data_IF_482686360197
#
_entry.id   IF_482686360197
#
_cell.length_a   1.000
_cell.length_b   1.000
_cell.length_c   1.000
_cell.angle_alpha   90.00
_cell.angle_beta   90.00
_cell.angle_gamma   90.00
#
_symmetry.space_group_name_H-M   'P 1'
#
loop_
_entity.id
_entity.type
_entity.pdbx_description
1 polymer ?
#
# COMPACT_ATOMS: atom_id res chain seq x y z
N UNK A 1 15.03 2.17 11.42
CA UNK A 1 15.77 2.73 10.39
C UNK A 1 17.89 2.77 10.68
N UNK A 2 18.28 3.19 11.89
CA UNK A 2 18.89 3.08 11.73
C UNK A 2 20.32 1.65 11.26
N UNK A 3 19.62 0.67 11.73
CA UNK A 3 20.69 -0.79 11.34
C UNK A 3 19.93 -1.29 10.12
N UNK A 4 19.09 -0.77 9.09
CA UNK A 4 18.61 -1.49 7.93
C UNK A 4 19.33 -0.10 7.12
N UNK A 5 19.33 1.17 7.00
CA UNK A 5 20.18 2.06 6.90
C UNK A 5 21.78 1.57 6.20
N UNK A 6 22.16 1.13 7.70
CA UNK A 6 23.76 0.50 7.71
C UNK A 6 24.14 -0.51 6.43
N UNK A 7 23.04 -1.38 6.50
CA UNK A 7 22.93 -2.61 5.64
C UNK A 7 23.23 -2.26 4.27
N UNK A 8 22.05 -1.45 3.61
CA UNK A 8 21.75 -0.66 2.63
C UNK A 8 23.24 0.14 2.25
N UNK A 9 24.00 1.05 3.14
CA UNK A 9 24.91 1.82 2.82
C UNK A 9 26.11 0.71 2.76
N UNK A 10 26.75 -0.54 3.67
CA UNK A 10 28.03 -0.88 3.47
C UNK A 10 27.70 -1.89 1.95
N UNK A 11 26.26 -2.79 1.24
CA UNK A 11 26.42 -3.15 0.49
C UNK A 11 26.70 -1.56 -0.90
N UNK A 12 26.51 -0.88 -0.65
CA UNK A 12 26.67 0.74 -1.87
C UNK A 12 28.38 0.42 -1.58
N UNK A 13 29.07 0.91 -0.31
CA UNK A 13 30.24 0.69 -0.55
C UNK A 13 31.25 -0.61 -1.07
N UNK A 14 30.45 -1.82 -0.70
CA UNK A 14 31.06 -3.25 -1.37
C UNK A 14 30.67 -3.02 -3.17
N UNK A 15 29.45 -2.63 -3.56
CA UNK A 15 29.48 -2.08 -5.11
C UNK A 15 30.49 -1.27 -5.67
N UNK A 16 30.64 -0.05 -5.21
CA UNK A 16 32.01 0.94 -5.19
C UNK A 16 33.21 0.34 -5.32
N UNK A 17 33.72 -0.62 -4.35
CA UNK A 17 34.73 -1.18 -4.58
C UNK A 17 35.11 -1.82 -5.64
N UNK A 18 33.99 -2.44 -5.52
CA UNK A 18 34.15 -3.60 -7.11
C UNK A 18 34.69 -2.87 -8.32
N UNK A 19 34.43 -1.85 -8.20
CA UNK A 19 35.29 -0.42 -9.31
C UNK A 19 36.16 0.49 -9.13
N UNK A 20 36.84 -0.54 -8.15
CA UNK A 20 38.04 0.72 -6.97
C UNK A 20 37.69 2.41 -7.21
N UNK A 21 36.27 2.35 -6.52
CA UNK A 21 35.78 3.64 -6.07
C UNK A 21 35.01 3.69 -4.65
N UNK A 22 35.59 4.41 -3.99
CA UNK A 22 35.79 4.78 -2.26
C UNK A 22 34.66 5.82 -1.47
N UNK A 23 33.70 5.55 -1.15
CA UNK A 23 32.55 6.64 -0.77
C UNK A 23 33.13 7.87 -0.34
N UNK A 24 33.07 8.95 -0.98
CA UNK A 24 33.68 10.13 -0.47
C UNK A 24 32.04 11.17 -0.36
N UNK A 25 32.55 12.38 0.41
CA UNK A 25 31.73 13.32 0.54
C UNK A 25 32.07 14.35 -0.21
N UNK A 26 30.92 14.61 -1.39
CA UNK A 26 30.99 15.74 -2.26
C UNK A 26 31.31 16.96 -1.36
N UNK A 27 32.07 18.01 -2.12
CA UNK A 27 32.29 19.33 -1.79
C UNK A 27 31.10 19.84 -1.54
N UNK A 28 30.83 19.86 -0.35
CA UNK A 28 29.72 21.42 0.21
C UNK A 28 29.85 22.63 -0.06
N UNK A 29 29.49 22.87 -1.26
CA UNK A 29 29.78 24.15 -1.47
C UNK A 29 28.78 25.51 -0.52
N UNK A 30 28.70 26.40 -0.34
CA UNK A 30 28.01 27.63 -0.15
C UNK A 30 26.78 27.72 -0.43
N UNK A 31 26.46 27.58 -1.56
CA UNK A 31 25.19 27.86 -2.33
C UNK A 31 24.92 26.71 -2.92
N UNK A 32 23.86 25.72 -2.86
CA UNK A 32 22.96 25.17 -3.55
C UNK A 32 21.88 25.30 -3.54
N UNK A 33 21.47 25.25 -4.89
CA UNK A 33 19.66 25.54 -5.00
C UNK A 33 18.91 24.42 -5.34
N UNK A 34 19.20 23.28 -5.60
CA UNK A 34 18.57 21.93 -6.04
C UNK A 34 18.75 20.59 -4.46
N UNK A 35 19.73 20.84 -3.97
CA UNK A 35 20.04 19.78 -2.86
C UNK A 35 20.42 20.51 -1.96
N UNK A 36 19.12 19.66 -0.61
CA UNK A 36 19.79 19.45 0.97
C UNK A 36 20.96 19.27 0.98
N UNK A 37 22.27 19.81 1.55
CA UNK A 37 23.00 20.22 2.24
C UNK A 37 23.73 20.22 3.62
N UNK A 38 22.74 19.55 3.93
CA UNK A 38 22.80 19.19 5.62
C UNK A 38 24.29 19.06 6.10
N UNK A 39 25.23 19.34 7.13
CA UNK A 39 26.39 19.17 7.39
C UNK A 39 26.31 17.77 8.06
N UNK A 40 27.65 17.19 7.91
CA UNK A 40 27.95 15.78 8.04
C UNK A 40 29.32 15.40 8.48
N UNK A 41 29.62 14.60 9.36
CA UNK A 41 31.13 14.46 9.65
C UNK A 41 31.81 13.55 8.89
N UNK A 42 30.93 12.48 8.55
CA UNK A 42 31.71 11.23 7.66
C UNK A 42 30.55 11.03 6.50
N UNK A 43 31.13 9.83 5.35
CA UNK A 43 30.57 9.91 4.23
C UNK A 43 28.84 9.40 4.44
N UNK A 44 28.75 8.04 5.47
CA UNK A 44 27.83 7.35 5.88
C UNK A 44 26.36 8.28 6.16
N UNK A 45 27.00 9.28 7.37
CA UNK A 45 25.99 10.35 7.89
C UNK A 45 25.31 11.07 6.98
N UNK A 46 26.66 11.51 6.13
CA UNK A 46 26.63 12.34 4.61
C UNK A 46 25.41 11.95 3.62
N UNK A 47 25.28 10.62 3.51
CA UNK A 47 24.44 9.97 2.21
C UNK A 47 22.89 9.59 2.95
N UNK A 48 23.07 9.67 4.51
CA UNK A 48 22.05 9.61 4.94
C UNK A 48 21.02 10.51 5.11
N UNK A 49 21.79 11.51 5.16
CA UNK A 49 20.79 13.07 5.33
C UNK A 49 20.37 13.68 4.07
N UNK A 50 21.51 13.58 3.46
CA UNK A 50 21.36 13.79 1.85
C UNK A 50 21.00 13.67 0.95
N UNK A 51 21.07 12.50 1.40
CA UNK A 51 19.80 11.21 -0.22
C UNK A 51 18.85 10.56 0.43
N UNK A 52 19.18 9.53 1.46
CA UNK A 52 18.39 8.00 1.71
C UNK A 52 17.06 8.99 2.62
N UNK A 53 17.11 9.81 3.53
CA UNK A 53 15.74 10.00 3.80
C UNK A 53 14.66 11.46 3.33
N UNK A 54 15.47 12.37 2.42
CA UNK A 54 14.85 13.30 1.30
C UNK A 54 13.84 12.11 0.56
N UNK A 55 14.93 10.70 -0.24
CA UNK A 55 14.50 10.27 -1.06
C UNK A 55 13.45 9.10 -0.72
N UNK A 56 13.59 8.66 0.66
CA UNK A 56 12.19 8.22 1.29
C UNK A 56 11.27 9.15 2.05
N UNK A 57 11.26 9.95 2.22
CA UNK A 57 10.23 10.96 2.43
C UNK A 57 9.44 11.27 1.09
N UNK A 58 10.28 11.79 0.12
CA UNK A 58 9.71 11.83 -1.30
C UNK A 58 8.84 10.27 -1.72
N UNK A 59 9.28 8.94 -1.51
CA UNK A 59 8.47 8.11 -1.96
C UNK A 59 6.93 7.87 -1.07
N UNK A 60 7.12 8.73 0.03
CA UNK A 60 5.96 8.36 1.04
C UNK A 60 5.30 9.58 0.47
N UNK A 61 5.50 10.69 0.29
CA UNK A 61 4.80 11.68 -0.21
C UNK A 61 4.37 11.36 -1.64
N UNK A 62 5.20 10.95 -2.79
CA UNK A 62 4.57 9.93 -3.76
C UNK A 62 3.53 9.17 -3.82
N UNK A 63 3.44 8.44 -2.36
CA UNK A 63 2.70 6.93 -2.38
C UNK A 63 1.27 8.26 -1.47
N UNK A 64 1.73 9.03 -0.82
CA UNK A 64 0.32 10.24 -0.01
C UNK A 64 -0.17 10.49 -0.98
N UNK A 65 0.63 11.03 -2.24
CA UNK A 65 -0.51 11.86 -3.15
C UNK A 65 -0.89 11.31 -4.03
N UNK A 66 -0.68 10.05 -4.72
CA UNK A 66 -1.03 9.06 -5.85
C UNK A 66 -2.30 8.36 -5.33
N UNK A 67 -2.20 7.65 -3.68
CA UNK A 67 -2.99 7.18 -3.16
C UNK A 67 -4.07 8.03 -1.77
N UNK A 68 -4.01 9.64 -1.79
CA UNK A 68 -4.51 10.21 -1.58
C UNK A 68 -5.66 10.78 -2.21
N UNK A 69 -5.36 10.61 -3.80
CA UNK A 69 -6.43 11.38 -4.66
C UNK A 69 -7.94 10.65 -4.68
N UNK A 70 -8.12 9.40 -4.34
CA UNK A 70 -8.96 8.28 -4.51
C UNK A 70 -9.84 8.49 -3.04
N UNK A 71 -9.63 10.13 -2.45
CA UNK A 71 -9.97 10.36 -1.21
C UNK A 71 -10.71 11.48 -1.14
N UNK A 72 -11.09 12.37 -2.44
CA UNK A 72 -11.34 13.43 -2.71
C UNK A 72 -12.86 13.82 -1.71
N UNK A 73 -13.71 12.60 -0.73
CA UNK A 73 -15.11 12.99 -0.33
C UNK A 73 -15.23 12.43 1.12
N UNK A 74 -13.86 12.51 1.36
CA UNK A 74 -13.84 11.86 2.86
C UNK A 74 -12.93 12.98 3.89
N UNK A 75 -12.67 14.06 3.90
CA UNK A 75 -12.47 14.97 5.04
C UNK A 75 -12.81 14.52 6.46
N UNK A 76 -11.86 13.21 6.79
CA UNK A 76 -11.73 13.19 8.34
C UNK A 76 -11.11 12.00 8.69
N UNK A 77 -10.33 11.30 8.10
CA UNK A 77 -10.08 10.01 8.56
C UNK A 77 -7.96 10.03 7.86
N UNK A 78 -7.67 10.48 9.22
CA UNK A 78 -6.07 10.10 9.05
C UNK A 78 -5.26 8.66 8.53
N UNK A 79 -4.84 8.71 7.66
CA UNK A 79 -3.73 7.74 7.36
C UNK A 79 -4.21 7.14 5.83
N UNK A 80 -3.21 7.04 4.76
CA UNK A 80 -3.47 5.82 3.90
C UNK A 80 -3.83 4.78 4.11
N UNK A 81 -3.49 4.67 5.60
CA UNK A 81 -3.80 3.00 6.23
C UNK A 81 -5.23 2.88 6.56
N UNK A 82 -6.15 3.60 6.81
CA UNK A 82 -7.65 3.30 7.10
C UNK A 82 -8.37 3.28 5.85
N UNK A 83 -7.99 3.92 4.43
CA UNK A 83 -8.90 3.86 3.50
C UNK A 83 -8.47 2.83 2.30
N UNK A 84 -7.44 2.36 2.27
CA UNK A 84 -6.79 1.08 1.40
C UNK A 84 -7.50 -0.01 2.50
N UNK A 85 -8.03 -0.02 3.51
CA UNK A 85 -8.26 -1.70 3.77
C UNK A 85 -9.46 -2.31 3.28
N UNK A 86 -8.84 -2.88 1.86
CA UNK A 86 -9.17 -3.79 1.45
C UNK A 86 -9.44 -5.11 2.24
N UNK A 87 -9.02 -5.38 3.65
CA UNK A 87 -9.35 -6.29 4.45
C UNK A 87 -10.94 -6.60 4.54
N UNK A 88 -11.30 -5.51 4.34
CA UNK A 88 -12.97 -5.88 4.79
C UNK A 88 -13.29 -7.20 3.16
N UNK A 89 -12.79 -7.63 2.38
CA UNK A 89 -12.88 -8.22 1.64
C UNK A 89 -12.20 -9.78 2.09
N UNK A 90 -11.22 -9.65 2.79
CA UNK A 90 -10.69 -10.73 3.61
C UNK A 90 -11.63 -11.19 4.47
N UNK A 91 -11.91 -12.48 4.20
CA UNK A 91 -13.02 -13.08 4.83
C UNK A 91 -12.65 -13.36 6.41
N UNK A 92 -11.63 -13.97 6.84
CA UNK A 92 -11.41 -13.44 8.55
C UNK A 92 -11.61 -12.15 8.49
N UNK A 93 -11.12 -11.36 8.08
CA UNK A 93 -11.99 -10.16 8.94
C UNK A 93 -13.10 -9.66 8.55
N UNK A 94 -13.69 -10.25 7.66
CA UNK A 94 -15.25 -9.89 7.11
C UNK A 94 -16.14 -10.80 8.35
N UNK A 95 -15.70 -11.88 9.09
CA UNK A 95 -16.59 -12.75 9.53
C UNK A 95 -16.45 -11.84 10.83
N UNK A 96 -15.18 -11.55 11.23
CA UNK A 96 -15.76 -10.42 12.32
C UNK A 96 -16.51 -9.93 12.66
N UNK A 97 -17.13 -8.56 11.51
CA UNK A 97 -18.13 -8.19 11.42
C UNK A 97 -19.45 -8.41 11.62
N UNK A 98 -20.43 -7.74 12.57
CA UNK A 98 -22.15 -7.81 12.38
C UNK A 98 -22.51 -7.73 11.31
N UNK A 99 -21.84 -7.23 10.61
CA UNK A 99 -22.85 -5.39 8.97
C UNK A 99 -21.29 -5.97 8.20
N UNK A 100 -21.79 -5.54 6.68
CA UNK A 100 -20.49 -5.41 5.98
C UNK A 100 -19.83 -4.24 6.78
N UNK A 101 -18.29 -4.22 6.73
CA UNK A 101 -17.42 -3.37 7.24
C UNK A 101 -17.95 -1.77 6.82
N UNK A 102 -17.21 -0.87 7.22
CA UNK A 102 -17.31 0.53 6.70
C UNK A 102 -16.62 0.82 5.74
N UNK A 103 -15.14 -0.53 5.52
CA UNK A 103 -14.40 -0.08 3.98
C UNK A 103 -15.09 -0.71 2.88
N UNK A 104 -16.68 -1.46 2.65
CA UNK A 104 -17.35 -1.71 1.63
C UNK A 104 -17.79 -0.54 1.14
N UNK A 105 -18.25 0.41 1.99
CA UNK A 105 -18.75 1.56 1.83
C UNK A 105 -17.47 2.75 0.86
N UNK A 106 -16.32 2.22 1.33
CA UNK A 106 -15.39 3.27 0.95
C UNK A 106 -15.12 2.33 -0.82
N UNK A 107 -15.52 1.13 -1.17
CA UNK A 107 -15.01 0.74 -2.27
C UNK A 107 -16.40 1.04 -3.65
N UNK A 108 -17.54 1.01 -2.74
CA UNK A 108 -19.15 1.68 -3.37
C UNK A 108 -18.62 3.18 -3.68
N UNK A 109 -18.40 3.82 -3.26
CA UNK A 109 -17.81 5.34 -3.49
C UNK A 109 -16.89 5.24 -4.71
N UNK A 110 -15.24 4.51 -4.02
CA UNK A 110 -14.62 4.34 -5.49
C UNK A 110 -14.77 4.06 -6.41
N UNK A 111 -15.04 2.62 -6.72
CA UNK A 111 -16.19 1.81 -7.93
C UNK A 111 -17.49 2.16 -8.41
N UNK A 112 -17.97 3.74 -7.93
CA UNK A 112 -19.06 3.63 -8.06
C UNK A 112 -19.51 4.07 -9.70
N UNK A 113 -18.86 4.46 -10.56
CA UNK A 113 -18.88 4.55 -12.08
C UNK A 113 -18.83 3.35 -12.81
N UNK A 114 -18.17 2.63 -11.89
CA UNK A 114 -17.89 0.94 -12.14
C UNK A 114 -18.15 -0.23 -12.12
N UNK A 115 -19.99 0.15 -10.90
CA UNK A 115 -20.26 -1.19 -10.34
C UNK A 115 -22.06 -1.10 -11.26
N UNK A 116 -22.54 -1.68 -11.83
CA UNK A 116 -23.80 -1.52 -12.90
C UNK A 116 -24.78 -1.15 -11.24
N UNK A 117 -24.54 -1.82 -10.04
CA UNK A 117 -25.87 -1.01 -8.75
C UNK A 117 -24.81 -0.91 -7.71
N UNK A 118 -25.01 -0.29 -6.65
CA UNK A 118 -24.28 -0.59 -5.17
C UNK A 118 -24.80 -1.89 -4.59
N UNK A 119 -26.27 -2.26 -4.63
CA UNK A 119 -26.47 -3.51 -3.99
C UNK A 119 -25.95 -4.52 -4.40
N UNK A 120 -25.12 -4.48 -5.50
CA UNK A 120 -24.70 -5.90 -6.34
C UNK A 120 -23.20 -5.88 -4.98
N UNK A 121 -22.95 -5.04 -4.23
CA UNK A 121 -21.58 -5.08 -3.61
C UNK A 121 -22.03 -5.72 -2.46
N UNK A 122 -22.99 -5.30 -1.64
CA UNK A 122 -23.42 -5.35 -0.24
C UNK A 122 -23.96 -6.95 -0.39
N UNK A 123 -24.59 -7.19 -1.90
CA UNK A 123 -25.02 -8.62 -1.73
C UNK A 123 -23.74 -9.55 -2.26
N UNK A 124 -22.61 -9.38 -3.10
CA UNK A 124 -21.70 -9.80 -2.88
C UNK A 124 -20.95 -10.17 -1.64
N UNK A 125 -20.52 -9.25 -0.50
CA UNK A 125 -19.85 -9.16 0.51
C UNK A 125 -20.53 -10.38 1.43
N UNK A 126 -22.29 -10.15 1.69
CA UNK A 126 -22.88 -10.91 2.28
C UNK A 126 -22.84 -12.26 1.81
N UNK A 127 -22.72 -12.52 0.82
CA UNK A 127 -22.72 -14.18 0.10
C UNK A 127 -21.42 -14.52 0.55
N UNK A 128 -20.67 -13.54 0.26
CA UNK A 128 -19.11 -13.92 0.61
C UNK A 128 -18.90 -14.21 1.79
N UNK A 129 -19.20 -13.35 2.56
CA UNK A 129 -19.26 -13.62 4.35
C UNK A 129 -20.36 -15.00 4.65
N UNK A 130 -21.46 -15.42 3.71
CA UNK A 130 -22.27 -16.68 3.97
C UNK A 130 -21.19 -17.75 3.85
N UNK A 131 -20.29 -17.55 2.20
CA UNK A 131 -19.54 -19.17 2.09
C UNK A 131 -18.77 -19.12 2.97
N UNK A 132 -18.21 -18.62 3.32
CA UNK A 132 -17.13 -18.76 4.73
C UNK A 132 -17.52 -18.72 6.65
N UNK A 133 -18.71 -18.70 6.73
CA UNK A 133 -19.32 -18.61 8.23
C UNK A 133 -19.61 -19.83 8.79
N UNK A 134 -19.43 -20.68 7.89
CA UNK A 134 -19.35 -22.60 8.22
C UNK A 134 -18.00 -23.27 8.23
N UNK A 135 -16.71 -22.18 7.37
CA UNK A 135 -15.45 -23.12 6.99
C UNK A 135 -14.67 -23.00 8.35
N UNK A 136 -13.78 -24.09 8.22
CA UNK A 136 -12.85 -23.82 9.77
C UNK A 136 -11.93 -22.78 9.98
N UNK A 137 -11.78 -22.25 10.58
CA UNK A 137 -10.98 -20.88 10.84
C UNK A 137 -9.65 -21.26 10.34
N UNK A 138 -9.21 -22.61 10.20
CA UNK A 138 -7.15 -22.78 9.59
C UNK A 138 -7.64 -22.20 7.82
N UNK A 139 -9.03 -22.80 7.54
CA UNK A 139 -9.26 -23.21 6.14
C UNK A 139 -9.56 -21.46 5.18
N UNK A 140 -10.08 -20.72 6.40
CA UNK A 140 -10.58 -19.11 5.68
C UNK A 140 -9.31 -18.84 5.03
N UNK A 141 -9.35 -17.89 4.37
CA UNK A 141 -8.52 -17.01 3.74
C UNK A 141 -8.55 -15.88 4.72
N UNK A 142 -7.03 -15.48 4.83
CA UNK A 142 -6.50 -14.53 6.11
C UNK A 142 -5.67 -13.40 5.45
N UNK A 143 -5.79 -13.56 3.72
CA UNK A 143 -4.73 -12.48 2.85
C UNK A 143 -5.80 -12.17 2.40
N UNK A 144 -5.22 -10.86 1.36
CA UNK A 144 -6.33 -10.83 -0.05
C UNK A 144 -5.66 -11.46 -1.25
N UNK A 145 -4.72 -12.09 -0.80
CA UNK A 145 -3.95 -12.86 -1.75
C UNK A 145 -4.48 -14.91 -2.25
N UNK A 146 -5.05 -14.95 -0.78
CA UNK A 146 -5.74 -16.06 -0.78
C UNK A 146 -7.15 -16.02 -0.63
N UNK A 147 -7.90 -14.36 -0.67
CA UNK A 147 -9.23 -14.31 -0.91
C UNK A 147 -9.14 -14.15 -2.36
N UNK A 148 -8.52 -13.71 -3.11
CA UNK A 148 -8.80 -13.96 -4.66
C UNK A 148 -8.33 -15.00 -5.43
N UNK A 149 -7.88 -15.87 -4.32
CA UNK A 149 -7.43 -17.55 -5.51
C UNK A 149 -8.81 -18.03 -5.07
N UNK A 150 -9.33 -17.97 -3.60
CA UNK A 150 -10.26 -18.79 -2.91
C UNK A 150 -11.71 -18.14 -4.14
N UNK A 151 -11.81 -16.82 -4.67
CA UNK A 151 -12.95 -16.26 -5.56
C UNK A 151 -13.00 -17.03 -6.57
N UNK A 152 -13.99 -18.03 -6.61
CA UNK A 152 -14.58 -18.94 -7.20
C UNK A 152 -14.64 -18.56 -8.83
N UNK A 153 -14.07 -18.90 -9.55
CA UNK A 153 -14.96 -18.28 -11.18
C UNK A 153 -16.64 -18.36 -11.50
N UNK A 154 -17.00 -19.02 -10.59
CA UNK A 154 -18.71 -18.67 -10.68
C UNK A 154 -19.48 -18.02 -10.08
N UNK A 155 -18.33 -17.58 -8.84
CA UNK A 155 -18.51 -16.66 -7.71
C UNK A 155 -18.30 -15.27 -8.35
N UNK A 156 -17.26 -15.18 -9.02
CA UNK A 156 -16.59 -14.25 -9.46
C UNK A 156 -17.11 -13.92 -10.80
N UNK A 157 -18.27 -14.73 -11.55
CA UNK A 157 -18.75 -14.58 -13.09
C UNK A 157 -20.32 -14.02 -12.63
N UNK A 158 -20.41 -14.01 -11.79
CA UNK A 158 -21.90 -13.17 -10.89
C UNK A 158 -21.22 -12.05 -10.81
N UNK A 159 -20.46 -11.73 -9.92
CA UNK A 159 -19.55 -10.17 -9.69
C UNK A 159 -18.99 -9.58 -11.00
N UNK A 160 -18.43 -10.99 -12.06
CA UNK A 160 -17.94 -10.34 -13.11
C UNK A 160 -18.92 -10.08 -14.28
N UNK A 161 -19.99 -10.38 -14.41
CA UNK A 161 -20.96 -9.82 -15.39
C UNK A 161 -21.34 -8.23 -15.46
N UNK A 162 -20.93 -7.68 -13.96
CA UNK A 162 -20.77 -6.34 -13.42
C UNK A 162 -19.97 -5.79 -13.71
N UNK A 163 -18.47 -6.83 -13.28
CA UNK A 163 -16.93 -6.08 -13.66
C UNK A 163 -16.29 -6.35 -15.29
N UNK A 164 -16.69 -7.33 -15.97
CA UNK A 164 -16.56 -7.71 -17.51
C UNK A 164 -16.03 -6.41 -18.55
N UNK A 165 -16.79 -4.90 -18.19
CA UNK A 165 -15.89 -4.33 -18.87
C UNK A 165 -15.36 -3.63 -18.28
N UNK A 166 -14.62 -4.33 -17.08
CA UNK A 166 -12.57 -4.23 -16.55
C UNK A 166 -11.71 -4.69 -17.43
N UNK A 167 -11.55 -4.83 -18.36
CA UNK A 167 -10.56 -5.25 -19.09
C UNK A 167 -10.50 -4.92 -20.45
#
# INVERSE_FOLDING_TARGET
MEAEYNTIFNKAVTMAESVDALPSMPRITARQVHRSNAAASDPMSYYRVNLAIPFVDHIIEGMETRFSGTVGYINNSKSCSEKYRSDGLVPTVLLDYSSPPPSTRILEDAYSNDLPSSELLDMGVSMWKAKFSGVDPADVPSTLKQSIKACDRHFVENMLHTISNFV
#
